data_IF_309904349611
#
_entry.id   IF_309904349611
#
_cell.length_a   1.000
_cell.length_b   1.000
_cell.length_c   1.000
_cell.angle_alpha   90.00
_cell.angle_beta   90.00
_cell.angle_gamma   90.00
#
_symmetry.space_group_name_H-M   'P 1'
#
loop_
_entity.id
_entity.type
_entity.pdbx_description
1 polymer ?
#
# COMPACT_ATOMS: atom_id res chain seq x y z
N UNK A 1 -31.91 -7.04 1.03
CA UNK A 1 -31.25 -8.38 0.29
C UNK A 1 -30.19 -7.66 -0.92
N UNK A 2 -30.19 -7.16 -1.32
CA UNK A 2 -28.99 -6.51 -2.54
C UNK A 2 -27.89 -6.27 -1.99
N UNK A 3 -27.53 -4.91 -0.89
CA UNK A 3 -25.96 -5.09 -0.32
C UNK A 3 -25.57 -6.70 0.16
N UNK A 4 -26.55 -7.26 0.62
CA UNK A 4 -25.79 -8.95 1.24
C UNK A 4 -25.38 -9.32 0.27
N UNK A 5 -26.19 -9.80 -1.09
CA UNK A 5 -25.86 -10.08 -2.52
C UNK A 5 -24.33 -9.65 -2.81
N UNK A 6 -23.83 -8.46 -2.82
CA UNK A 6 -23.03 -7.80 -3.20
C UNK A 6 -21.93 -8.08 -2.49
N UNK A 7 -22.51 -8.15 -1.42
CA UNK A 7 -21.06 -8.20 -0.26
C UNK A 7 -20.50 -9.51 -0.97
N UNK A 8 -21.20 -10.51 -0.54
CA UNK A 8 -21.11 -11.86 -0.99
C UNK A 8 -20.19 -12.04 -2.02
N UNK A 9 -20.90 -11.84 -3.30
CA UNK A 9 -19.86 -11.44 -4.34
C UNK A 9 -18.74 -11.10 -4.06
N UNK A 10 -18.31 -9.89 -3.53
CA UNK A 10 -17.11 -9.30 -3.64
C UNK A 10 -15.89 -10.35 -2.51
N UNK A 11 -16.65 -10.61 -1.25
CA UNK A 11 -16.11 -11.86 -0.38
C UNK A 11 -15.12 -12.70 -1.34
N UNK A 12 -16.26 -13.13 -2.19
CA UNK A 12 -15.92 -14.63 -2.79
C UNK A 12 -14.83 -14.11 -4.09
N UNK A 13 -15.16 -12.65 -4.79
CA UNK A 13 -14.10 -12.69 -5.81
C UNK A 13 -12.55 -12.11 -4.45
N UNK A 14 -12.28 -11.48 -3.39
CA UNK A 14 -11.37 -11.74 -2.82
C UNK A 14 -10.84 -12.78 -2.67
N UNK A 15 -11.51 -13.32 -1.73
CA UNK A 15 -10.78 -15.38 -1.67
C UNK A 15 -10.32 -16.00 -3.06
N UNK A 16 -10.83 -15.77 -3.97
CA UNK A 16 -10.67 -16.21 -5.06
C UNK A 16 -8.80 -15.12 -5.59
N UNK A 17 -9.18 -14.11 -5.43
CA UNK A 17 -7.97 -13.04 -5.43
C UNK A 17 -6.73 -13.60 -4.89
N UNK A 18 -7.18 -13.89 -3.44
CA UNK A 18 -6.06 -14.39 -2.05
C UNK A 18 -5.38 -15.46 -3.04
N UNK A 19 -6.24 -16.62 -3.06
CA UNK A 19 -6.44 -18.03 -3.37
C UNK A 19 -5.23 -18.02 -4.87
N UNK A 20 -5.80 -17.59 -5.90
CA UNK A 20 -4.72 -17.39 -6.82
C UNK A 20 -3.38 -16.63 -6.80
N UNK A 21 -3.10 -15.39 -5.95
CA UNK A 21 -2.01 -15.08 -5.56
C UNK A 21 -1.02 -15.96 -4.63
N UNK A 22 -1.77 -16.38 -3.61
CA UNK A 22 -0.90 -17.51 -3.06
C UNK A 22 -0.20 -18.74 -3.72
N UNK A 23 -0.76 -19.15 -4.39
CA UNK A 23 -0.20 -20.08 -5.41
C UNK A 23 0.82 -19.54 -6.29
N UNK A 24 0.83 -18.35 -6.73
CA UNK A 24 2.04 -17.79 -7.39
C UNK A 24 3.00 -17.07 -6.23
N UNK A 25 2.93 -16.57 -5.37
CA UNK A 25 3.57 -16.86 -4.45
C UNK A 25 4.40 -17.74 -3.58
N UNK A 26 3.50 -18.92 -3.68
CA UNK A 26 4.20 -19.91 -3.12
C UNK A 26 5.11 -20.50 -4.31
N UNK A 27 4.52 -20.53 -5.40
CA UNK A 27 5.49 -21.07 -6.18
C UNK A 27 7.00 -20.29 -6.75
N UNK A 28 6.93 -19.34 -6.08
CA UNK A 28 8.48 -18.48 -6.36
C UNK A 28 9.80 -19.16 -5.50
N UNK A 29 9.19 -20.20 -4.25
CA UNK A 29 9.92 -21.12 -3.89
C UNK A 29 10.68 -22.16 -4.44
N UNK A 30 9.91 -23.32 -5.32
CA UNK A 30 10.42 -24.26 -6.40
C UNK A 30 10.51 -23.58 -7.65
N UNK A 31 10.38 -22.43 -7.96
CA UNK A 31 11.24 -21.74 -8.74
C UNK A 31 12.31 -21.04 -8.55
N UNK A 32 12.70 -20.55 -7.50
CA UNK A 32 14.21 -20.40 -7.14
C UNK A 32 15.31 -20.82 -7.45
N UNK A 33 16.64 -20.55 -7.39
CA UNK A 33 17.87 -21.45 -8.51
C UNK A 33 18.27 -21.88 -6.94
N UNK A 34 18.86 -23.19 -6.26
CA UNK A 34 19.60 -23.42 -5.72
C UNK A 34 18.24 -24.62 -4.51
N UNK A 35 19.02 -24.63 -3.75
CA UNK A 35 18.14 -25.95 -2.23
C UNK A 35 17.93 -25.01 -1.46
N UNK A 36 16.78 -24.62 -1.23
CA UNK A 36 16.07 -24.01 0.01
C UNK A 36 17.13 -24.99 1.65
N UNK A 37 16.72 -26.04 1.78
CA UNK A 37 17.71 -26.53 2.94
C UNK A 37 19.19 -26.34 3.17
N UNK A 38 19.56 -26.22 1.86
CA UNK A 38 21.16 -25.90 1.77
C UNK A 38 21.35 -24.59 1.95
N UNK A 39 20.58 -23.52 1.41
CA UNK A 39 20.48 -22.09 1.80
C UNK A 39 20.59 -21.85 3.16
N UNK A 40 19.47 -22.66 3.72
CA UNK A 40 19.31 -22.27 5.64
C UNK A 40 20.79 -22.70 6.20
N UNK A 41 20.78 -23.71 5.81
CA UNK A 41 22.34 -24.44 6.63
C UNK A 41 23.45 -23.75 6.29
N UNK A 42 24.03 -22.99 5.08
CA UNK A 42 24.97 -22.25 5.04
C UNK A 42 24.47 -20.57 5.63
N UNK A 43 23.23 -20.08 5.78
CA UNK A 43 22.79 -19.10 7.01
C UNK A 43 23.12 -19.22 7.98
N UNK A 44 23.29 -20.72 8.37
CA UNK A 44 23.25 -20.31 10.10
C UNK A 44 24.65 -21.27 10.31
N UNK A 45 26.04 -20.77 9.43
CA UNK A 45 27.34 -20.51 9.09
C UNK A 45 27.76 -21.88 8.94
N UNK A 46 26.85 -23.10 8.34
CA UNK A 46 27.84 -24.02 7.84
C UNK A 46 28.25 -24.25 6.55
N UNK A 47 28.81 -23.40 5.90
CA UNK A 47 29.22 -23.41 4.34
C UNK A 47 29.30 -24.70 3.72
N UNK A 48 29.43 -25.48 3.82
CA UNK A 48 29.30 -26.88 3.47
C UNK A 48 28.95 -28.35 4.18
N UNK A 49 27.27 -27.63 3.81
CA UNK A 49 26.38 -28.57 4.85
C UNK A 49 26.35 -30.12 4.32
N UNK A 50 26.70 -30.91 5.23
CA UNK A 50 26.86 -32.30 4.76
C UNK A 50 25.33 -33.09 4.39
N UNK A 51 25.59 -34.38 3.11
CA UNK A 51 24.03 -34.45 2.67
C UNK A 51 23.20 -34.78 3.88
N UNK A 52 23.56 -35.32 4.84
CA UNK A 52 23.02 -35.73 5.53
C UNK A 52 22.00 -34.79 6.06
N UNK A 53 22.87 -33.24 6.78
CA UNK A 53 21.62 -32.77 7.22
C UNK A 53 20.70 -31.60 6.11
N UNK A 54 21.27 -31.77 5.00
CA UNK A 54 20.39 -31.44 4.23
C UNK A 54 19.07 -31.93 3.81
N UNK A 55 19.21 -33.65 3.96
CA UNK A 55 17.98 -34.05 4.42
C UNK A 55 17.37 -34.32 5.47
N UNK A 56 17.43 -34.16 6.35
CA UNK A 56 17.28 -34.29 7.48
C UNK A 56 16.14 -32.43 7.20
N UNK A 57 16.90 -31.84 7.51
CA UNK A 57 16.18 -30.33 7.09
C UNK A 57 15.40 -30.09 5.92
N UNK A 58 15.32 -31.16 4.52
CA UNK A 58 14.31 -31.30 3.74
C UNK A 58 13.45 -32.26 4.30
N UNK A 59 13.10 -33.17 5.28
CA UNK A 59 12.01 -33.46 5.50
C UNK A 59 11.68 -33.07 6.89
N UNK A 60 11.89 -32.25 7.65
CA UNK A 60 11.68 -31.36 8.62
C UNK A 60 11.19 -30.20 7.89
N UNK A 61 11.28 -29.31 6.76
CA UNK A 61 10.32 -28.80 5.68
C UNK A 61 9.24 -29.61 5.02
N UNK A 62 9.37 -30.41 4.68
CA UNK A 62 8.22 -31.34 4.06
C UNK A 62 8.58 -30.82 2.38
N UNK A 63 9.97 -30.42 2.43
CA UNK A 63 10.14 -30.47 1.02
C UNK A 63 10.43 -31.58 0.30
N UNK A 64 10.62 -32.75 0.72
CA UNK A 64 10.75 -34.37 0.29
C UNK A 64 8.83 -34.55 -0.41
N UNK A 65 8.11 -33.92 -0.08
CA UNK A 65 6.32 -34.34 -0.21
C UNK A 65 6.58 -33.61 -1.75
N UNK A 66 5.15 -34.09 -2.37
CA UNK A 66 4.50 -33.72 -3.76
C UNK A 66 4.07 -32.33 -3.35
N UNK A 67 4.04 -31.74 -4.50
CA UNK A 67 4.43 -30.43 -4.37
C UNK A 67 3.09 -29.44 -4.03
N UNK A 68 1.73 -30.34 -4.20
CA UNK A 68 0.53 -29.77 -3.98
C UNK A 68 0.62 -30.30 -2.44
N UNK A 69 1.29 -30.91 -1.44
CA UNK A 69 0.96 -31.03 -0.15
C UNK A 69 1.68 -30.44 0.46
N UNK A 70 3.22 -29.73 0.16
CA UNK A 70 3.92 -28.72 0.63
C UNK A 70 2.78 -27.48 -0.07
N UNK A 71 2.57 -27.05 -0.61
CA UNK A 71 1.71 -26.20 -0.90
C UNK A 71 0.34 -25.88 0.39
N UNK A 72 0.01 -27.00 0.30
CA UNK A 72 -1.34 -27.04 1.51
C UNK A 72 -0.87 -27.29 2.98
N UNK A 73 0.71 -27.26 3.16
CA UNK A 73 1.51 -27.34 4.62
C UNK A 73 1.76 -25.56 4.44
N UNK A 74 2.37 -25.23 3.47
CA UNK A 74 2.81 -23.34 3.81
C UNK A 74 1.45 -23.17 4.00
N UNK A 75 0.32 -22.90 3.02
CA UNK A 75 -1.07 -22.49 3.28
C UNK A 75 -1.70 -22.09 4.58
N UNK A 76 -1.49 -23.72 5.28
CA UNK A 76 -2.64 -23.65 6.63
C UNK A 76 -1.15 -23.27 7.46
N UNK A 77 0.01 -23.09 7.28
CA UNK A 77 1.13 -22.48 8.22
C UNK A 77 0.55 -20.92 8.20
N UNK A 78 0.27 -20.29 6.88
CA UNK A 78 0.36 -18.85 6.83
C UNK A 78 -1.39 -18.64 7.88
N UNK A 79 -2.10 -19.00 7.25
CA UNK A 79 -3.59 -19.27 7.97
C UNK A 79 -3.31 -19.27 9.31
N UNK A 80 -2.40 -19.81 10.11
CA UNK A 80 -2.00 -20.02 11.47
C UNK A 80 -1.17 -19.05 11.87
N UNK A 81 -0.91 -17.97 11.02
CA UNK A 81 0.26 -17.07 10.94
C UNK A 81 1.59 -17.52 11.75
N UNK A 82 2.02 -18.52 11.17
CA UNK A 82 3.35 -19.32 10.53
C UNK A 82 3.90 -18.76 9.75
N UNK A 83 4.82 -18.09 9.71
CA UNK A 83 5.79 -17.87 8.64
C UNK A 83 6.66 -18.25 8.01
N UNK A 84 7.15 -19.20 8.61
CA UNK A 84 8.56 -20.05 8.65
C UNK A 84 9.11 -19.23 9.21
N UNK A 85 10.74 -19.83 9.33
CA UNK A 85 11.41 -18.90 9.39
C UNK A 85 12.15 -18.55 8.45
N UNK A 86 12.98 -17.24 8.78
CA UNK A 86 13.86 -16.55 7.86
C UNK A 86 15.41 -17.20 7.45
N UNK A 87 15.70 -17.48 6.43
CA UNK A 87 16.59 -18.12 5.43
C UNK A 87 17.90 -17.41 6.17
N UNK A 88 18.05 -16.10 6.76
CA UNK A 88 19.02 -15.37 6.69
C UNK A 88 19.36 -15.20 8.00
N UNK A 89 18.26 -14.82 8.85
CA UNK A 89 18.11 -14.34 10.44
C UNK A 89 18.04 -16.21 11.05
N UNK A 90 17.45 -17.00 11.04
CA UNK A 90 17.07 -18.30 11.45
C UNK A 90 16.26 -17.92 12.41
N UNK A 91 14.97 -16.46 12.61
CA UNK A 91 14.47 -16.14 13.45
C UNK A 91 13.03 -16.84 13.12
N UNK A 92 11.81 -16.65 13.53
CA UNK A 92 10.43 -16.40 12.95
C UNK A 92 10.01 -15.22 12.50
N UNK A 93 9.94 -15.26 10.92
CA UNK A 93 9.30 -14.46 10.43
C UNK A 93 7.95 -13.24 10.53
N UNK A 94 7.12 -13.99 11.33
CA UNK A 94 6.20 -13.74 12.25
C UNK A 94 6.27 -12.68 13.22
N UNK A 95 7.49 -13.08 14.03
CA UNK A 95 8.03 -12.32 15.23
C UNK A 95 8.53 -10.81 14.48
N UNK A 96 9.33 -10.93 13.10
CA UNK A 96 10.22 -9.77 13.14
C UNK A 96 9.17 -8.38 12.63
N UNK A 97 7.56 -9.38 11.80
CA UNK A 97 6.65 -8.74 11.10
C UNK A 97 6.22 -7.82 12.22
N UNK A 98 5.86 -9.26 13.34
CA UNK A 98 4.67 -8.13 14.48
C UNK A 98 5.87 -6.64 14.87
N UNK A 99 7.09 -7.03 14.91
CA UNK A 99 8.19 -5.90 15.60
C UNK A 99 8.24 -4.45 14.63
N UNK A 100 8.17 -4.81 13.65
CA UNK A 100 8.41 -3.65 12.35
C UNK A 100 6.92 -3.69 11.61
N UNK A 101 5.95 -4.21 11.81
CA UNK A 101 4.41 -3.58 11.55
C UNK A 101 3.86 -2.35 11.76
N UNK A 102 4.35 -1.78 13.02
CA UNK A 102 3.60 -0.53 13.87
C UNK A 102 4.10 0.34 13.01
N UNK A 103 5.50 0.47 12.40
CA UNK A 103 6.91 1.36 12.17
C UNK A 103 5.88 1.84 10.31
N UNK A 104 5.79 0.47 9.86
CA UNK A 104 5.02 0.98 8.30
C UNK A 104 3.68 1.31 8.42
N UNK A 105 3.08 0.64 9.44
CA UNK A 105 1.88 1.39 9.56
C UNK A 105 1.63 3.28 10.07
N UNK A 106 2.66 3.07 11.07
CA UNK A 106 2.87 4.60 11.37
C UNK A 106 3.40 5.77 9.98
N UNK A 107 3.79 5.28 9.15
CA UNK A 107 4.18 6.16 7.67
C UNK A 107 3.00 6.07 6.83
N UNK A 108 2.42 4.67 6.77
CA UNK A 108 1.50 4.92 5.27
C UNK A 108 0.15 5.72 6.22
N UNK A 109 -0.53 5.48 7.69
CA UNK A 109 -1.49 6.14 8.03
C UNK A 109 -1.16 7.90 7.89
N UNK A 110 0.35 8.30 8.44
CA UNK A 110 0.64 9.18 8.13
C UNK A 110 0.90 9.98 6.73
N UNK A 111 1.20 9.39 5.84
CA UNK A 111 1.23 9.70 4.12
C UNK A 111 -0.28 9.64 4.13
N UNK A 112 -1.31 8.58 4.13
CA UNK A 112 -2.43 9.07 4.07
C UNK A 112 -3.21 9.98 3.89
N UNK A 113 -3.13 10.12 5.47
CA UNK A 113 -3.66 12.04 6.03
C UNK A 113 -3.11 13.00 5.45
N UNK A 114 -1.76 13.05 5.17
CA UNK A 114 -1.49 13.78 4.59
C UNK A 114 -1.81 14.21 2.75
N UNK A 115 -1.58 13.11 1.92
CA UNK A 115 -2.47 12.72 0.74
C UNK A 115 -3.56 13.35 0.91
N UNK A 116 -4.60 12.86 1.88
CA UNK A 116 -5.68 13.21 1.47
C UNK A 116 -5.65 14.34 1.44
N UNK A 117 -5.66 15.28 2.44
CA UNK A 117 -5.71 16.71 2.96
C UNK A 117 -5.10 17.53 1.61
N UNK A 118 -3.63 17.17 1.39
CA UNK A 118 -3.20 17.74 0.38
C UNK A 118 -4.53 17.94 -1.15
N UNK A 119 -4.74 16.56 -1.54
CA UNK A 119 -5.67 16.09 -2.79
C UNK A 119 -7.19 17.19 -2.55
N UNK A 120 -7.35 17.01 -1.07
CA UNK A 120 -8.56 17.97 -1.14
C UNK A 120 -8.10 19.46 -0.94
N UNK A 121 -7.22 19.97 -0.90
CA UNK A 121 -6.88 21.46 -0.62
C UNK A 121 -6.69 21.83 -2.38
N UNK A 122 -6.07 20.89 -2.53
CA UNK A 122 -5.75 21.13 -4.53
C UNK A 122 -6.43 21.02 -5.27
N UNK A 123 -7.53 19.71 -5.02
CA UNK A 123 -8.60 19.75 -6.08
C UNK A 123 -9.60 20.70 -5.73
N UNK A 124 -10.12 21.06 -4.48
CA UNK A 124 -10.93 22.46 -4.26
C UNK A 124 -10.27 23.32 -4.96
N UNK A 125 -9.68 23.74 -4.73
CA UNK A 125 -8.45 25.07 -5.38
C UNK A 125 -9.01 25.35 -6.66
N UNK A 126 -8.81 24.22 -7.25
CA UNK A 126 -8.42 23.73 -8.45
C UNK A 126 -9.80 24.01 -9.44
N UNK A 127 -11.07 23.50 -8.90
CA UNK A 127 -12.36 23.53 -9.16
C UNK A 127 -13.00 24.73 -8.44
N UNK A 128 -12.46 25.33 -7.73
CA UNK A 128 -12.94 27.12 -7.38
C UNK A 128 -12.42 27.82 -8.78
N UNK A 129 -11.42 27.59 -9.04
CA UNK A 129 -11.06 29.06 -10.00
C UNK A 129 -10.08 28.32 -11.30
N UNK A 130 -11.38 27.31 -11.82
CA UNK A 130 -11.10 26.60 -13.03
C UNK A 130 -10.49 27.72 -14.34
N UNK A 131 -9.78 27.13 -14.82
CA UNK A 131 -8.84 27.48 -15.87
C UNK A 131 -8.38 28.78 -15.87
N UNK A 132 -8.03 29.30 -14.58
CA UNK A 132 -7.46 30.38 -13.83
C UNK A 132 -6.09 30.11 -13.36
N UNK A 133 -5.11 30.83 -13.32
CA UNK A 133 -3.69 30.46 -12.49
C UNK A 133 -4.03 29.27 -11.54
N UNK A 134 -4.29 29.31 -10.74
CA UNK A 134 -4.70 28.53 -9.39
C UNK A 134 -4.99 27.26 -9.78
N UNK A 135 -5.49 26.88 -10.67
CA UNK A 135 -5.99 25.71 -11.26
C UNK A 135 -4.87 25.12 -12.42
N UNK A 136 -3.99 26.26 -13.72
CA UNK A 136 -2.90 25.79 -13.81
C UNK A 136 -1.61 25.58 -13.35
N UNK A 137 -1.72 25.87 -12.40
CA UNK A 137 -0.51 25.91 -10.99
C UNK A 137 -0.68 24.96 -10.49
N UNK A 138 -2.13 24.32 -9.71
CA UNK A 138 -2.26 22.86 -9.32
C UNK A 138 -1.48 21.74 -10.27
N UNK A 139 -2.43 22.24 -11.57
CA UNK A 139 -1.98 20.92 -12.57
C UNK A 139 -0.47 20.87 -13.11
N UNK A 140 0.43 21.80 -13.08
CA UNK A 140 1.40 22.02 -13.31
C UNK A 140 2.79 21.13 -11.98
N UNK A 141 1.80 21.85 -10.97
CA UNK A 141 2.49 20.93 -9.76
C UNK A 141 2.19 19.68 -9.67
N UNK A 142 1.20 18.92 -10.09
CA UNK A 142 0.89 17.66 -10.55
C UNK A 142 1.53 16.84 -11.54
N UNK A 143 1.60 17.78 -12.33
CA UNK A 143 2.63 17.10 -13.84
C UNK A 143 4.47 16.80 -13.16
N UNK A 144 4.66 17.68 -11.96
CA UNK A 144 6.11 17.66 -11.41
C UNK A 144 5.95 16.54 -10.74
N UNK A 145 5.50 16.48 -9.90
CA UNK A 145 5.00 14.87 -9.07
C UNK A 145 5.00 13.93 -9.76
N UNK A 146 4.31 13.97 -10.61
CA UNK A 146 4.23 12.45 -12.02
C UNK A 146 5.83 12.43 -12.56
N UNK A 147 6.14 13.58 -12.28
CA UNK A 147 7.44 13.58 -14.02
C UNK A 147 8.72 12.73 -12.55
N UNK A 148 8.49 12.63 -10.96
CA UNK A 148 9.69 12.47 -10.65
C UNK A 148 9.68 11.62 -9.74
N UNK A 149 10.42 10.46 -10.19
CA UNK A 149 10.83 9.33 -9.46
C UNK A 149 10.82 9.82 -7.72
N UNK A 150 9.80 8.80 -6.59
CA UNK A 150 9.89 9.05 -5.61
C UNK A 150 10.53 8.93 -4.80
N UNK A 151 11.84 8.04 -5.10
CA UNK A 151 12.90 7.92 -4.43
C UNK A 151 14.20 9.44 -4.63
N UNK A 152 14.04 9.95 -5.67
CA UNK A 152 14.17 10.98 -6.04
C UNK A 152 14.07 12.43 -5.04
N UNK A 153 12.68 11.93 -4.99
CA UNK A 153 11.76 13.13 -3.82
C UNK A 153 12.29 12.96 -2.57
N UNK A 154 12.64 11.73 -2.47
CA UNK A 154 13.24 11.49 -1.17
C UNK A 154 14.90 11.80 -0.79
N UNK A 155 15.14 11.60 -1.61
CA UNK A 155 16.76 11.86 -1.94
C UNK A 155 16.88 13.68 -1.76
N UNK A 156 16.22 14.30 -2.21
CA UNK A 156 15.96 15.90 -2.17
C UNK A 156 15.58 16.31 -1.10
N UNK A 157 14.59 15.91 0.08
CA UNK A 157 13.96 16.27 0.99
C UNK A 157 15.07 15.90 2.02
N UNK A 158 16.14 14.88 1.99
CA UNK A 158 16.69 14.43 2.74
C UNK A 158 17.99 15.69 2.39
N UNK A 159 18.65 15.92 1.38
CA UNK A 159 19.88 17.13 0.99
C UNK A 159 19.27 18.35 1.82
N UNK A 160 17.85 18.64 1.57
CA UNK A 160 17.44 20.00 1.64
C UNK A 160 17.56 20.09 3.19
N UNK A 161 16.38 18.89 3.93
CA UNK A 161 16.10 19.17 5.46
C UNK A 161 17.13 18.62 6.16
N UNK A 162 17.33 17.61 6.16
CA UNK A 162 18.37 17.21 6.82
C UNK A 162 19.92 18.00 6.65
N UNK A 163 20.37 17.85 5.49
CA UNK A 163 21.65 18.45 5.00
C UNK A 163 21.68 19.79 5.57
N UNK A 164 20.87 20.45 4.57
CA UNK A 164 20.92 22.02 4.59
C UNK A 164 20.36 22.73 5.69
N UNK A 165 19.54 22.10 6.20
CA UNK A 165 19.02 22.43 7.13
C UNK A 165 18.83 22.19 8.72
N UNK A 166 19.74 21.11 8.51
CA UNK A 166 19.53 20.41 9.67
C UNK A 166 18.36 19.60 10.82
N UNK A 167 17.29 19.51 9.71
CA UNK A 167 16.47 19.34 10.10
C UNK A 167 15.95 17.91 9.80
N UNK A 168 15.75 17.41 11.04
CA UNK A 168 15.48 15.57 11.10
C UNK A 168 16.91 14.90 11.17
N UNK A 169 16.61 13.37 11.11
CA UNK A 169 17.68 12.37 10.80
C UNK A 169 17.47 12.11 10.16
N UNK A 170 18.37 11.46 8.99
CA UNK A 170 18.76 10.53 8.18
C UNK A 170 18.40 8.98 8.46
N UNK A 171 18.51 8.61 9.80
CA UNK A 171 18.29 7.41 9.96
C UNK A 171 16.89 7.48 11.38
N UNK A 172 16.22 7.26 11.23
CA UNK A 172 14.96 7.33 11.96
C UNK A 172 14.22 5.91 12.83
N UNK A 173 13.80 6.09 13.92
CA UNK A 173 13.23 5.40 15.05
C UNK A 173 12.19 4.67 14.35
N UNK A 174 11.16 4.68 13.77
CA UNK A 174 10.12 4.49 13.53
C UNK A 174 8.60 5.09 13.71
N UNK A 175 8.86 5.93 15.01
CA UNK A 175 8.19 6.54 15.49
C UNK A 175 7.77 8.18 15.16
N UNK A 176 6.42 8.51 15.42
CA UNK A 176 5.30 9.82 14.86
C UNK A 176 6.53 11.15 14.65
N UNK A 177 7.30 11.06 15.87
CA UNK A 177 8.38 12.26 15.87
C UNK A 177 9.07 12.56 14.35
N UNK A 178 9.33 11.43 13.84
CA UNK A 178 10.18 11.62 12.53
C UNK A 178 9.50 11.09 11.30
N UNK A 179 8.54 10.89 11.04
CA UNK A 179 7.30 10.42 10.67
C UNK A 179 7.39 10.98 9.32
N UNK A 180 7.68 12.96 9.75
CA UNK A 180 6.53 13.95 8.90
C UNK A 180 7.50 13.62 7.47
N UNK A 181 8.94 13.77 7.27
CA UNK A 181 10.02 13.53 5.78
C UNK A 181 9.27 12.23 4.94
N UNK A 182 9.41 11.40 5.50
CA UNK A 182 8.76 10.04 4.44
C UNK A 182 7.48 10.32 3.96
N UNK A 183 6.70 10.68 4.74
CA UNK A 183 5.17 10.79 5.21
C UNK A 183 4.56 11.83 4.11
N UNK A 184 5.87 12.73 3.96
CA UNK A 184 5.42 13.95 2.89
C UNK A 184 6.00 13.45 1.50
N UNK A 185 6.88 12.64 0.95
CA UNK A 185 7.50 12.04 0.42
C UNK A 185 6.63 10.88 -0.36
N UNK A 186 5.87 10.04 0.39
CA UNK A 186 5.01 9.15 0.06
C UNK A 186 3.84 10.32 -0.41
N UNK A 187 2.78 11.02 0.22
CA UNK A 187 1.86 11.94 0.18
C UNK A 187 2.12 12.55 -1.13
N UNK A 188 3.11 12.94 -1.76
CA UNK A 188 3.14 13.93 -3.01
C UNK A 188 2.77 13.37 -3.65
N UNK A 189 3.25 11.97 -3.78
CA UNK A 189 3.01 11.18 -4.97
C UNK A 189 1.56 10.85 -5.19
N UNK A 190 0.87 10.12 -4.18
CA UNK A 190 -0.79 10.02 -3.96
C UNK A 190 -1.38 11.10 -4.50
N UNK A 191 -1.10 12.53 -4.13
CA UNK A 191 -2.07 13.46 -4.12
C UNK A 191 -2.00 14.00 -5.58
N UNK A 192 -1.50 14.10 -6.37
CA UNK A 192 -0.95 14.13 -7.91
C UNK A 192 -2.57 13.10 -8.46
N UNK A 193 -2.92 11.77 -8.66
CA UNK A 193 -3.95 11.63 -9.15
C UNK A 193 -5.02 11.98 -8.30
N UNK A 194 -4.84 11.74 -7.27
CA UNK A 194 -6.45 11.61 -6.34
C UNK A 194 -6.75 13.31 -6.32
N UNK A 195 -5.96 14.30 -6.92
CA UNK A 195 -6.46 15.55 -6.80
C UNK A 195 -6.94 15.86 -7.58
N UNK A 196 -6.29 15.55 -8.91
CA UNK A 196 -7.14 15.49 -10.25
C UNK A 196 -8.70 14.67 -10.87
N UNK A 197 -8.55 13.31 -10.00
CA UNK A 197 -9.93 12.84 -9.65
C UNK A 197 -10.28 13.96 -8.98
N UNK A 198 -10.42 13.99 -8.02
CA UNK A 198 -11.01 15.20 -7.04
C UNK A 198 -11.75 16.29 -7.85
N UNK A 199 -11.04 17.09 -8.37
CA UNK A 199 -11.25 18.28 -9.18
C UNK A 199 -12.22 18.21 -10.41
N UNK A 200 -11.80 16.87 -10.95
CA UNK A 200 -12.60 16.37 -12.26
C UNK A 200 -14.44 15.99 -11.88
N UNK A 201 -15.04 15.80 -10.54
CA UNK A 201 -15.66 14.96 -9.76
C UNK A 201 -16.12 16.28 -9.35
N UNK A 202 -15.73 17.40 -8.54
CA UNK A 202 -15.99 18.63 -8.61
C UNK A 202 -16.60 19.74 -9.56
N UNK A 203 -15.90 19.85 -10.46
CA UNK A 203 -16.28 20.36 -11.75
C UNK A 203 -17.75 19.66 -12.29
N UNK A 204 -17.77 18.23 -12.76
CA UNK A 204 -18.71 17.92 -13.06
C UNK A 204 -19.80 17.95 -12.24
N UNK A 205 -19.87 17.97 -11.01
CA UNK A 205 -20.79 18.44 -10.10
C UNK A 205 -20.97 20.00 -9.88
N UNK A 206 -20.77 20.34 -10.45
CA UNK A 206 -20.50 21.86 -10.31
C UNK A 206 -21.68 22.45 -11.67
N UNK A 207 -21.27 21.28 -12.36
CA UNK A 207 -21.99 21.55 -13.84
C UNK A 207 -23.61 20.56 -13.56
N UNK A 208 -23.81 19.82 -12.44
CA UNK A 208 -24.94 18.97 -12.21
C UNK A 208 -26.14 20.27 -12.17
N UNK A 209 -27.69 19.84 -12.54
CA UNK A 209 -28.74 20.51 -12.23
C UNK A 209 -28.78 20.73 -10.68
N UNK A 210 -28.42 19.86 -9.69
CA UNK A 210 -28.75 20.12 -8.23
C UNK A 210 -27.68 21.22 -7.65
N UNK A 211 -26.20 21.48 -8.87
CA UNK A 211 -25.80 23.01 -8.54
C UNK A 211 -26.36 24.05 -8.89
N UNK A 212 -27.07 23.81 -9.82
CA UNK A 212 -27.95 24.84 -10.64
C UNK A 212 -28.84 24.94 -9.43
N UNK A 213 -29.32 24.18 -9.13
CA UNK A 213 -30.78 24.79 -8.11
C UNK A 213 -30.48 25.42 -7.09
N UNK A 214 -29.21 24.84 -6.35
CA UNK A 214 -28.35 26.22 -4.92
C UNK A 214 -27.90 26.80 -5.40
N UNK A 215 -27.15 27.47 -6.84
CA UNK A 215 -26.97 28.68 -7.16
C UNK A 215 -28.48 29.81 -7.07
N UNK A 216 -29.57 28.65 -7.41
CA UNK A 216 -30.54 29.63 -7.63
C UNK A 216 -30.93 30.30 -6.37
N UNK A 217 -30.84 29.26 -5.58
CA UNK A 217 -31.18 30.07 -3.73
C UNK A 217 -29.86 30.53 -3.10
N UNK A 218 -29.18 31.20 -4.14
CA UNK A 218 -27.90 32.35 -3.01
C UNK A 218 -26.93 31.25 -2.45
N UNK A 219 -27.00 30.01 -3.27
CA UNK A 219 -25.81 29.60 -2.40
C UNK A 219 -24.14 29.72 -2.91
N UNK A 220 -23.37 30.46 -2.08
CA UNK A 220 -22.21 30.67 -3.24
C UNK A 220 -21.39 29.55 -3.71
N UNK A 221 -20.38 29.59 -4.60
CA UNK A 221 -19.70 28.28 -5.33
C UNK A 221 -18.66 27.80 -4.28
N UNK A 222 -18.11 28.20 -3.17
CA UNK A 222 -17.64 27.27 -2.06
C UNK A 222 -18.27 26.88 -1.28
N UNK A 223 -19.69 27.33 -0.89
CA UNK A 223 -20.39 26.46 0.10
C UNK A 223 -20.90 25.26 -0.86
N UNK A 224 -21.21 25.70 -2.00
CA UNK A 224 -21.54 24.28 -2.81
C UNK A 224 -20.43 23.48 -2.91
N UNK A 225 -19.57 23.81 -3.26
CA UNK A 225 -18.09 22.74 -3.48
C UNK A 225 -17.71 21.63 -1.68
N UNK A 226 -17.98 22.52 -1.07
CA UNK A 226 -17.76 22.20 0.60
C UNK A 226 -19.09 21.44 0.98
N UNK A 227 -20.04 21.85 1.23
CA UNK A 227 -21.08 21.22 1.23
C UNK A 227 -21.62 20.07 0.98
N UNK A 228 -21.86 20.48 -0.76
CA UNK A 228 -22.63 19.68 -1.39
C UNK A 228 -21.42 18.88 -2.56
N UNK A 229 -20.57 19.83 -3.14
CA UNK A 229 -19.62 18.68 -3.54
C UNK A 229 -18.74 17.68 -3.20
N UNK A 230 -18.10 17.87 -2.49
CA UNK A 230 -17.15 17.39 -1.75
C UNK A 230 -17.70 15.59 -1.15
N UNK A 231 -18.83 15.69 -0.78
CA UNK A 231 -19.25 14.52 0.01
C UNK A 231 -19.85 13.74 -1.53
N UNK A 232 -20.72 14.80 -2.28
CA UNK A 232 -21.27 13.59 -3.65
C UNK A 232 -19.78 13.34 -4.24
N UNK A 233 -18.72 14.20 -4.63
CA UNK A 233 -17.29 13.34 -4.59
C UNK A 233 -16.55 12.29 -4.10
N UNK A 234 -17.12 11.98 -2.86
CA UNK A 234 -16.39 11.30 -1.61
C UNK A 234 -16.54 9.49 -2.68
N UNK A 235 -17.82 9.33 -3.58
CA UNK A 235 -18.34 7.83 -3.81
C UNK A 235 -17.38 7.75 -4.98
N UNK A 236 -17.20 8.25 -6.20
CA UNK A 236 -16.32 8.00 -7.06
C UNK A 236 -14.53 7.89 -6.66
N UNK A 237 -14.43 8.82 -5.45
CA UNK A 237 -12.90 9.05 -5.28
C UNK A 237 -12.61 7.58 -4.46
N UNK A 238 -13.45 6.99 -3.85
CA UNK A 238 -13.19 5.45 -2.95
C UNK A 238 -12.27 4.24 -3.02
N UNK A 239 -13.01 4.35 -4.55
CA UNK A 239 -11.77 3.15 -5.29
C UNK A 239 -10.48 3.78 -5.41
N UNK A 240 -10.36 5.07 -6.38
CA UNK A 240 -9.15 5.51 -6.73
C UNK A 240 -8.47 5.26 -5.07
N UNK A 241 -8.70 5.61 -3.86
CA UNK A 241 -8.05 5.68 -2.58
C UNK A 241 -7.85 4.10 -2.14
N UNK A 242 -8.53 3.26 -2.55
CA UNK A 242 -8.06 2.34 -2.54
C UNK A 242 -7.17 1.58 -3.02
N UNK A 243 -7.12 1.53 -4.29
CA UNK A 243 -6.48 1.29 -4.92
C UNK A 243 -4.46 2.49 -5.00
N UNK A 244 -5.00 3.63 -4.43
CA UNK A 244 -3.60 4.18 -3.97
C UNK A 244 -3.18 3.86 -2.72
N UNK A 245 -4.19 3.44 -1.59
CA UNK A 245 -3.42 2.73 -0.37
C UNK A 245 -2.11 1.43 -1.00
N UNK A 246 -2.82 0.64 -2.10
CA UNK A 246 -2.20 -0.66 -1.95
C UNK A 246 -0.56 0.17 -3.17
N UNK A 247 -1.10 1.14 -3.63
CA UNK A 247 0.45 1.56 -3.99
C UNK A 247 1.47 2.26 -3.44
N UNK A 248 0.89 2.59 -1.85
CA UNK A 248 1.41 3.32 -1.00
C UNK A 248 2.14 2.01 -0.15
N UNK A 249 1.45 0.95 -0.18
CA UNK A 249 2.17 0.01 0.22
C UNK A 249 3.23 -0.67 -0.54
N UNK A 250 3.45 -0.71 -1.77
CA UNK A 250 4.68 -1.09 -2.49
C UNK A 250 5.89 0.82 -2.67
N UNK A 251 5.43 1.90 -2.45
CA UNK A 251 5.91 2.77 -2.78
C UNK A 251 6.66 3.00 -1.48
N UNK A 252 6.44 2.44 -0.02
CA UNK A 252 6.57 2.80 1.14
C UNK A 252 7.83 2.17 1.17
N UNK A 253 7.91 0.83 0.46
CA UNK A 253 9.45 0.10 0.62
C UNK A 253 10.52 1.08 0.09
N UNK A 254 10.58 1.39 -1.12
CA UNK A 254 11.34 2.70 -1.44
C UNK A 254 11.92 3.43 -0.54
N UNK A 255 10.56 4.25 0.15
CA UNK A 255 10.97 5.58 1.06
C UNK A 255 11.27 4.77 2.46
N UNK A 256 10.63 3.66 3.07
CA UNK A 256 11.53 3.63 3.96
C UNK A 256 12.75 2.87 3.98
N UNK A 257 13.36 2.36 2.64
CA UNK A 257 14.71 2.01 2.75
C UNK A 257 15.67 2.89 2.68
N UNK A 258 15.10 4.48 1.91
CA UNK A 258 15.64 5.31 1.52
C UNK A 258 15.88 6.57 2.66
N UNK A 259 15.03 6.26 3.71
CA UNK A 259 15.03 7.27 4.74
C UNK A 259 15.38 6.20 6.41
N UNK A 260 15.93 4.96 6.07
CA UNK A 260 16.10 4.09 7.19
C UNK A 260 15.31 3.86 7.46
N UNK A 261 14.38 3.87 7.31
CA UNK A 261 12.77 3.38 8.36
C UNK A 261 12.69 2.42 8.35
N UNK A 262 12.73 1.45 9.56
CA UNK A 262 12.47 0.22 10.45
C UNK A 262 11.15 -0.49 10.18
N UNK A 263 10.69 -0.26 9.22
CA UNK A 263 9.50 -1.17 8.73
C UNK A 263 9.50 -2.37 7.81
N UNK A 264 8.45 -2.80 7.21
CA UNK A 264 8.38 -4.42 6.73
C UNK A 264 9.24 -3.94 5.61
N UNK A 265 8.69 -2.88 4.46
CA UNK A 265 9.39 -2.67 2.99
C UNK A 265 10.95 -2.48 3.43
N UNK A 266 11.20 -2.30 4.29
CA UNK A 266 13.46 -1.83 3.81
C UNK A 266 13.68 -3.21 4.37
N UNK A 267 12.94 -4.23 5.30
CA UNK A 267 13.00 -5.63 5.46
C UNK A 267 13.17 -6.57 4.60
N UNK A 268 12.03 -6.03 3.78
CA UNK A 268 11.53 -6.88 2.62
C UNK A 268 13.04 -6.65 1.22
N UNK A 269 13.02 -5.58 1.37
CA UNK A 269 14.21 -5.04 0.36
C UNK A 269 15.67 -5.65 0.48
N UNK A 270 16.24 -5.81 1.80
CA UNK A 270 17.46 -6.67 2.66
C UNK A 270 17.12 -8.08 2.53
N UNK A 271 15.92 -8.67 2.80
CA UNK A 271 14.78 -10.08 2.44
C UNK A 271 15.90 -10.27 0.51
N UNK A 272 15.46 -9.52 -0.18
CA UNK A 272 15.63 -9.73 -1.47
C UNK A 272 17.14 -9.87 -2.04
N UNK A 273 17.75 -9.09 -1.47
CA UNK A 273 19.48 -8.92 -1.62
C UNK A 273 20.18 -10.38 -1.24
N UNK A 274 19.78 -10.88 0.22
CA UNK A 274 19.84 -12.20 0.94
C UNK A 274 18.86 -13.09 0.44
N UNK A 275 18.27 -12.96 -0.73
CA UNK A 275 17.34 -14.30 -1.10
C UNK A 275 16.93 -15.08 0.03
N UNK A 276 15.89 -14.10 0.78
CA UNK A 276 15.43 -14.78 1.88
C UNK A 276 13.84 -14.75 1.61
N UNK A 277 13.31 -15.96 0.89
CA UNK A 277 12.25 -16.48 0.03
C UNK A 277 10.96 -16.09 1.14
N UNK A 278 11.35 -16.73 2.47
CA UNK A 278 10.19 -16.80 3.45
C UNK A 278 9.70 -15.49 4.13
N UNK A 279 10.78 -14.62 3.84
CA UNK A 279 10.24 -12.95 4.36
C UNK A 279 9.75 -12.60 2.59
N UNK A 280 9.97 -12.66 1.67
CA UNK A 280 9.50 -12.12 0.67
C UNK A 280 7.76 -12.68 0.33
N UNK A 281 7.89 -13.91 0.79
CA UNK A 281 6.86 -14.54 0.48
C UNK A 281 5.65 -14.20 1.69
N UNK A 282 5.61 -13.95 2.44
CA UNK A 282 5.09 -13.26 4.00
C UNK A 282 4.84 -11.91 3.73
N UNK A 283 5.62 -10.94 3.19
CA UNK A 283 6.10 -9.57 2.69
C UNK A 283 4.30 -9.27 1.74
N UNK A 284 4.85 -10.71 0.22
CA UNK A 284 3.88 -10.28 -0.60
C UNK A 284 2.17 -10.71 -0.28
N UNK A 285 2.24 -11.87 0.45
CA UNK A 285 0.84 -12.06 1.29
C UNK A 285 0.36 -10.68 2.44
N UNK A 286 1.28 -10.09 2.66
CA UNK A 286 0.49 -8.88 3.55
C UNK A 286 0.12 -8.23 2.54
N UNK A 287 1.04 -7.82 1.48
CA UNK A 287 0.92 -6.38 0.75
C UNK A 287 -0.54 -6.70 -0.21
N UNK A 288 -0.74 -8.14 -0.74
CA UNK A 288 -1.87 -8.41 -1.39
C UNK A 288 -2.99 -8.82 -0.35
N UNK A 289 -2.96 -9.13 0.80
CA UNK A 289 -3.80 -9.44 1.74
C UNK A 289 -4.69 -7.68 2.11
N UNK A 290 -3.62 -6.48 1.79
CA UNK A 290 -4.04 -5.46 2.21
C UNK A 290 -4.24 -4.72 1.74
N UNK A 291 -4.21 -5.59 0.20
CA UNK A 291 -4.77 -4.41 -1.02
C UNK A 291 -6.33 -5.20 -1.13
N UNK A 292 -6.52 -6.29 -0.57
CA UNK A 292 -7.89 -6.90 -0.83
C UNK A 292 -8.80 -6.37 0.14
N UNK A 293 -8.57 -6.57 1.16
CA UNK A 293 -8.78 -5.56 2.57
C UNK A 293 -9.31 -4.22 2.13
N UNK A 294 -8.60 -3.77 1.52
CA UNK A 294 -8.44 -1.99 1.35
C UNK A 294 -9.59 -1.74 0.14
N UNK A 295 -9.68 -2.90 -0.66
CA UNK A 295 -10.34 -2.77 -1.84
C UNK A 295 -12.22 -3.00 -1.40
N UNK A 296 -12.21 -4.48 -0.30
CA UNK A 296 -13.52 -5.02 0.06
C UNK A 296 -13.99 -3.30 0.95
N UNK A 297 -13.10 -3.06 1.37
CA UNK A 297 -13.78 -1.89 2.43
C UNK A 297 -14.37 -0.48 1.65
N UNK A 298 -13.09 -0.34 0.62
CA UNK A 298 -13.93 1.02 0.00
C UNK A 298 -15.17 0.06 -1.09
N UNK A 299 -15.26 -0.61 -1.65
CA UNK A 299 -16.45 -1.55 -2.00
C UNK A 299 -17.94 -1.72 -1.23
N UNK A 300 -17.63 -2.01 0.09
CA UNK A 300 -18.92 -2.16 1.12
C UNK A 300 -18.67 -0.46 1.73
N UNK A 301 -17.79 0.86 1.86
CA UNK A 301 -18.19 1.84 1.64
C UNK A 301 -18.74 2.36 0.95
N UNK A 302 -18.71 2.24 -0.36
CA UNK A 302 -19.00 2.61 -1.51
C UNK A 302 -20.71 2.56 -1.56
N UNK A 303 -21.18 1.14 -1.44
CA UNK A 303 -22.63 0.18 -1.64
C UNK A 303 -23.50 0.94 -0.21
N UNK A 304 -22.59 1.24 0.50
CA UNK A 304 -23.22 2.11 2.05
C UNK A 304 -23.62 3.42 1.75
N UNK A 305 -22.85 4.15 1.04
CA UNK A 305 -23.25 5.71 0.65
C UNK A 305 -24.19 5.79 -0.87
N UNK A 306 -23.78 5.49 -1.73
CA UNK A 306 -24.22 5.35 -2.85
C UNK A 306 -25.39 4.05 -3.09
N UNK A 307 -26.37 4.34 -2.37
CA UNK A 307 -27.73 3.00 -2.57
C UNK A 307 -28.25 2.62 -4.48
N UNK A 308 -27.73 3.69 -5.03
CA UNK A 308 -28.10 3.44 -6.37
C UNK A 308 -27.28 2.38 -7.13
N UNK A 309 -25.96 2.09 -6.64
CA UNK A 309 -24.80 1.15 -7.05
C UNK A 309 -25.38 -0.23 -6.98
N UNK A 310 -26.15 -0.16 -5.53
CA UNK A 310 -27.13 -1.66 -5.44
C UNK A 310 -28.42 -2.06 -6.22
N UNK A 311 -28.68 -0.96 -7.11
CA UNK A 311 -29.59 -1.20 -7.85
C UNK A 311 -29.18 -1.80 -9.58
N UNK A 312 -27.95 -1.44 -9.31
CA UNK A 312 -27.75 -2.02 -11.25
C UNK A 312 -26.30 -3.23 -10.75
N UNK A 313 -26.37 -3.82 -9.98
CA UNK A 313 -25.48 -5.19 -9.79
C UNK A 313 -26.56 -6.17 -9.80
#
# INVERSE_FOLDING_TARGET
>A
MRVLVLARRRVVEALLTLLGASVLIWALMPLAPGDPARMILVAQGVPEPPPEQIRALEQTLHLDQPVLAQYAHWMWGVLRGDLRLSFASGRPVSGEFADRLPATLTLASAALVLALGLSIALGVIAARYPRRWPDHGTRWLALVFASVPGFVVALLLIQVFVVGLGFGKAALDGTWRQVWLPAICLAVGLSDTWSRLLRANLLAFLDSPTAEVLRARGATRWRILWRHGLPNSAVPSLHALAVGTAVLIGGATVVETVFTWPGLGSYVVESVKTRDLPVIQAFTVFATASYVVTSLVADLLSAVIDRRIAVDA
#
